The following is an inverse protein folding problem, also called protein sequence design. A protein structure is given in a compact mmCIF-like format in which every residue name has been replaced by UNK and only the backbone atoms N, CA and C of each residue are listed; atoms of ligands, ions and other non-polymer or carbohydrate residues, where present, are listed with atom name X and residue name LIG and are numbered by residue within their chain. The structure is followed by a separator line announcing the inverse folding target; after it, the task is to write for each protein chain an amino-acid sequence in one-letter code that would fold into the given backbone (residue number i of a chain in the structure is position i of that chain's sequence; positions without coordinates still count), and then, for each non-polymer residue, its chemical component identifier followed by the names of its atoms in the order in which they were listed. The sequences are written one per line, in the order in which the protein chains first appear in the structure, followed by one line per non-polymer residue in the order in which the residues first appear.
data_IF_824595264225
#
_entry.id   IF_824595264225
#
_cell.length_a   1.000
_cell.length_b   1.000
_cell.length_c   1.000
_cell.angle_alpha   90.00
_cell.angle_beta   90.00
_cell.angle_gamma   90.00
#
_symmetry.space_group_name_H-M   'P 1'
#
loop_
_entity.id
_entity.type
_entity.pdbx_description
1 polymer ?
#
# COMPACT_ATOMS: atom_id res chain seq x y z
N UNK A 1 9.04 -54.56 20.59
CA UNK A 1 9.92 -52.69 20.04
C UNK A 1 9.63 -52.95 18.32
N UNK A 2 8.76 -52.26 17.91
CA UNK A 2 8.96 -52.29 16.24
C UNK A 2 8.17 -50.90 16.10
N UNK A 3 8.59 -49.48 16.29
CA UNK A 3 7.94 -48.51 15.57
C UNK A 3 7.29 -48.25 14.18
N UNK A 4 6.56 -47.92 13.53
CA UNK A 4 6.28 -47.56 12.46
C UNK A 4 6.66 -46.67 12.15
N UNK A 5 7.64 -45.58 11.50
CA UNK A 5 8.00 -44.76 11.09
C UNK A 5 7.37 -44.42 9.53
N UNK A 6 6.24 -43.63 9.88
CA UNK A 6 5.84 -42.96 8.77
C UNK A 6 6.51 -41.73 8.05
N UNK A 7 6.92 -41.97 7.00
CA UNK A 7 7.44 -41.03 6.40
C UNK A 7 6.90 -39.47 5.78
N UNK A 8 6.39 -38.77 6.01
CA UNK A 8 5.72 -37.68 5.52
C UNK A 8 6.66 -37.06 3.82
N UNK A 9 6.34 -37.57 2.90
CA UNK A 9 7.00 -37.29 1.17
C UNK A 9 6.16 -36.01 1.20
N UNK A 10 7.29 -34.70 1.72
CA UNK A 10 7.21 -33.19 1.62
C UNK A 10 7.25 -33.38 -0.30
N UNK A 11 6.12 -33.45 -1.37
CA UNK A 11 6.19 -32.89 -2.34
C UNK A 11 6.84 -31.44 -3.34
N UNK A 12 7.82 -31.45 -3.28
CA UNK A 12 7.94 -30.29 -4.10
C UNK A 12 7.46 -29.35 -4.95
N UNK A 13 6.52 -28.99 -5.36
CA UNK A 13 6.27 -28.30 -6.18
C UNK A 13 7.54 -27.75 -7.08
N UNK A 14 7.84 -27.87 -8.25
CA UNK A 14 8.51 -26.94 -9.09
C UNK A 14 7.95 -25.38 -9.64
N UNK A 15 7.98 -25.04 -8.78
CA UNK A 15 7.28 -23.10 -9.16
C UNK A 15 7.99 -22.73 -10.51
N UNK A 16 7.26 -23.49 -11.69
CA UNK A 16 7.68 -22.61 -13.06
C UNK A 16 7.39 -21.60 -12.80
N UNK A 17 8.83 -21.06 -13.36
CA UNK A 17 9.31 -19.80 -13.74
C UNK A 17 8.75 -18.98 -14.28
N UNK A 18 7.86 -17.90 -14.12
CA UNK A 18 6.35 -17.32 -14.81
C UNK A 18 7.62 -16.67 -15.37
N UNK A 19 7.41 -17.09 -16.63
CA UNK A 19 7.75 -16.22 -18.31
C UNK A 19 6.90 -14.67 -18.08
N UNK A 20 7.65 -13.28 -17.68
CA UNK A 20 7.14 -12.23 -17.44
C UNK A 20 7.36 -12.13 -19.05
N UNK A 21 6.13 -12.11 -19.87
CA UNK A 21 5.98 -11.21 -20.97
C UNK A 21 6.55 -9.65 -21.17
N UNK A 22 7.42 -9.72 -22.40
CA UNK A 22 8.24 -8.28 -22.26
C UNK A 22 7.94 -7.28 -21.04
N UNK A 23 8.70 -7.47 -20.01
CA UNK A 23 8.25 -6.87 -18.72
C UNK A 23 8.48 -5.00 -18.38
N UNK A 24 9.21 -4.85 -19.93
CA UNK A 24 9.44 -3.21 -20.11
C UNK A 24 7.93 -2.40 -20.67
N UNK A 25 7.33 -2.93 -21.07
CA UNK A 25 5.92 -2.54 -21.87
C UNK A 25 4.83 -2.02 -20.77
N UNK A 26 5.16 -3.46 -19.69
CA UNK A 26 3.86 -3.25 -18.93
C UNK A 26 4.51 -2.03 -17.56
N UNK A 27 5.64 -2.15 -17.36
CA UNK A 27 6.30 -1.20 -16.80
C UNK A 27 6.44 0.10 -17.34
N UNK A 28 6.48 0.06 -18.04
CA UNK A 28 6.12 1.99 -19.57
C UNK A 28 4.86 2.33 -18.76
N UNK A 29 3.80 1.71 -19.55
CA UNK A 29 2.36 1.84 -18.93
C UNK A 29 1.98 2.29 -17.66
N UNK A 30 2.52 1.29 -17.07
CA UNK A 30 2.27 1.65 -15.35
C UNK A 30 3.45 2.86 -14.83
N UNK A 31 4.60 3.03 -15.34
CA UNK A 31 5.27 4.58 -15.10
C UNK A 31 3.94 5.64 -15.50
N UNK A 32 3.99 5.37 -17.02
CA UNK A 32 3.01 6.47 -17.71
C UNK A 32 1.47 6.92 -16.74
N UNK A 33 0.50 6.03 -16.29
CA UNK A 33 -0.17 5.82 -15.78
C UNK A 33 0.03 6.61 -14.30
N UNK A 34 0.95 6.53 -13.79
CA UNK A 34 1.22 7.02 -12.65
C UNK A 34 1.71 8.18 -12.63
N UNK A 35 2.32 8.70 -13.88
CA UNK A 35 2.96 10.53 -14.62
C UNK A 35 1.80 11.13 -14.89
N UNK A 36 0.97 10.21 -15.55
CA UNK A 36 -0.58 11.20 -16.14
C UNK A 36 -1.36 11.36 -14.98
N UNK A 37 -1.97 10.74 -14.15
CA UNK A 37 -2.61 10.72 -12.97
C UNK A 37 -2.42 11.49 -11.96
N UNK A 38 -0.97 11.22 -11.16
CA UNK A 38 -0.62 11.24 -9.81
C UNK A 38 0.31 12.57 -9.88
N UNK A 39 0.89 12.99 -11.01
CA UNK A 39 1.48 14.27 -11.27
C UNK A 39 1.40 15.21 -12.30
N UNK A 40 -0.18 15.01 -12.62
CA UNK A 40 -0.71 15.73 -13.50
C UNK A 40 -1.23 17.24 -12.74
N UNK A 41 -2.04 17.35 -11.81
CA UNK A 41 -2.44 18.28 -11.09
C UNK A 41 -2.84 18.01 -9.08
N UNK A 42 -2.78 19.11 -8.70
CA UNK A 42 -3.14 18.85 -7.11
C UNK A 42 -4.84 18.27 -6.72
N UNK A 43 -5.74 18.42 -7.58
CA UNK A 43 -6.98 17.99 -8.03
C UNK A 43 -7.45 16.40 -7.69
N UNK A 44 -6.51 16.05 -8.72
CA UNK A 44 -6.85 14.63 -9.57
C UNK A 44 -5.61 13.96 -8.14
N UNK A 45 -4.18 14.55 -7.36
CA UNK A 45 -3.88 13.49 -6.67
C UNK A 45 -4.70 13.46 -5.19
N UNK A 46 -5.55 14.95 -5.19
CA UNK A 46 -7.00 14.73 -4.11
C UNK A 46 -7.85 13.38 -3.98
N UNK A 47 -7.98 13.95 -4.99
CA UNK A 47 -9.51 12.33 -5.67
C UNK A 47 -8.99 11.65 -5.90
N UNK A 48 -7.60 10.76 -6.18
CA UNK A 48 -7.04 9.31 -6.29
C UNK A 48 -6.34 8.95 -5.20
N UNK A 49 -5.57 9.42 -4.53
CA UNK A 49 -5.17 9.29 -3.38
C UNK A 49 -5.67 9.43 -1.92
N UNK A 50 -6.66 10.53 -1.95
CA UNK A 50 -6.95 11.40 -0.54
C UNK A 50 -5.90 12.29 0.23
N UNK A 51 -5.01 12.48 -0.67
CA UNK A 51 -3.72 12.88 -0.09
C UNK A 51 -3.18 14.62 -1.03
N UNK A 52 -3.01 15.52 -0.56
CA UNK A 52 -2.21 16.56 -1.64
C UNK A 52 -1.19 16.37 -2.22
N UNK A 53 -0.49 16.95 -3.03
CA UNK A 53 0.61 16.81 -3.97
C UNK A 53 1.70 16.94 -3.45
N UNK A 54 1.78 17.84 -2.64
CA UNK A 54 3.12 18.47 -2.10
C UNK A 54 3.40 17.24 -0.40
N UNK A 55 1.80 16.99 -0.21
CA UNK A 55 1.78 16.05 1.40
C UNK A 55 2.47 14.58 1.09
N UNK A 56 2.21 13.98 -0.14
CA UNK A 56 2.54 13.05 -0.79
C UNK A 56 3.66 12.92 -1.16
N UNK A 57 4.39 13.69 -1.23
CA UNK A 57 5.82 13.56 -1.58
C UNK A 57 6.93 13.47 -0.87
N UNK A 58 6.37 14.71 0.61
CA UNK A 58 6.78 14.36 1.62
C UNK A 58 7.08 12.98 2.19
N UNK A 59 5.62 12.45 2.72
CA UNK A 59 5.56 10.93 3.06
C UNK A 59 6.32 9.99 2.41
N UNK A 60 6.41 10.24 1.09
CA UNK A 60 7.24 8.72 0.10
C UNK A 60 8.88 9.64 0.82
N UNK A 61 9.45 10.76 1.02
CA UNK A 61 10.89 10.92 0.91
C UNK A 61 11.32 10.59 2.28
N UNK A 62 10.25 10.51 3.79
CA UNK A 62 9.96 10.44 4.77
C UNK A 62 10.45 8.89 5.17
N UNK A 63 9.55 8.08 4.25
CA UNK A 63 10.00 6.58 4.17
C UNK A 63 11.12 6.21 3.38
N UNK A 64 11.94 7.00 2.69
CA UNK A 64 12.71 6.58 2.15
C UNK A 64 14.30 6.94 3.49
N UNK A 65 14.39 8.18 3.87
CA UNK A 65 15.37 8.69 4.42
C UNK A 65 15.05 7.67 5.76
N UNK A 66 14.14 7.27 6.07
CA UNK A 66 14.27 5.95 7.11
C UNK A 66 14.23 4.41 6.90
N UNK A 67 14.63 4.89 5.30
CA UNK A 67 14.99 3.33 4.85
C UNK A 67 13.62 2.04 5.15
N UNK A 68 12.22 2.76 4.97
CA UNK A 68 10.84 2.24 5.38
C UNK A 68 10.73 1.12 4.07
N UNK A 69 10.81 2.07 2.92
CA UNK A 69 10.44 1.41 1.52
C UNK A 69 11.72 2.02 0.76
N UNK A 70 12.19 1.01 -0.25
CA UNK A 70 13.33 1.45 -1.13
C UNK A 70 12.46 1.50 -2.75
N UNK A 71 12.77 1.91 -3.42
CA UNK A 71 12.44 1.57 -4.99
C UNK A 71 13.40 -0.03 -5.41
N UNK A 72 12.23 -0.33 -6.11
CA UNK A 72 12.63 -1.83 -6.60
C UNK A 72 12.71 -1.81 -8.11
N UNK A 73 13.25 -2.87 -8.73
CA UNK A 73 13.44 -2.89 -10.41
C UNK A 73 12.01 -2.42 -11.29
N UNK A 74 11.15 -3.06 -9.91
CA UNK A 74 9.64 -2.61 -10.85
C UNK A 74 8.48 -1.78 -10.33
N UNK A 75 9.47 -1.37 -8.91
CA UNK A 75 8.14 -0.39 -8.62
C UNK A 75 8.97 0.85 -7.66
N UNK A 76 8.87 2.31 -8.37
CA UNK A 76 9.09 3.60 -7.07
C UNK A 76 8.36 3.05 -5.73
N UNK A 77 8.74 4.40 -4.47
CA UNK A 77 8.09 4.25 -3.38
C UNK A 77 6.77 4.84 -3.77
N UNK A 78 7.29 5.67 -4.41
CA UNK A 78 5.75 6.67 -4.58
C UNK A 78 4.76 5.24 -5.57
N UNK A 79 4.97 4.80 -6.27
CA UNK A 79 4.58 4.03 -7.21
C UNK A 79 3.86 3.05 -6.03
N UNK A 80 4.40 1.81 -5.12
CA UNK A 80 3.80 1.32 -3.72
C UNK A 80 3.29 2.13 -2.81
N UNK A 81 3.04 3.46 -2.39
CA UNK A 81 2.25 4.19 -1.63
C UNK A 81 1.35 4.97 -2.12
N UNK A 82 1.27 5.17 -3.63
CA UNK A 82 0.15 5.53 -4.10
C UNK A 82 -0.79 4.45 -4.39
N UNK A 83 -0.42 3.50 -5.15
CA UNK A 83 -1.07 2.50 -4.54
C UNK A 83 -2.16 1.78 -3.60
N UNK A 84 -0.98 1.62 -2.40
CA UNK A 84 -1.59 1.65 -1.40
C UNK A 84 -2.85 2.68 -1.09
N UNK A 85 -2.72 3.97 -1.12
CA UNK A 85 -3.28 5.05 -1.25
C UNK A 85 -4.71 5.04 -1.78
N UNK A 86 -4.06 4.89 -3.03
CA UNK A 86 -5.75 4.77 -3.89
C UNK A 86 -6.38 3.33 -3.36
N UNK A 87 -5.92 2.22 -3.61
CA UNK A 87 -6.40 1.24 -2.96
C UNK A 87 -7.08 0.92 -1.55
N UNK A 88 -6.83 1.84 -0.16
CA UNK A 88 -7.72 2.23 0.81
C UNK A 88 -8.75 3.34 0.73
N UNK A 89 -8.12 4.33 0.01
CA UNK A 89 -8.67 5.71 -0.48
C UNK A 89 -10.35 5.52 -0.94
N UNK A 90 -10.42 4.56 -1.97
CA UNK A 90 -11.27 4.39 -2.89
C UNK A 90 -12.47 3.07 -2.29
N UNK A 91 -11.67 2.26 -1.47
CA UNK A 91 -12.03 1.11 -0.98
C UNK A 91 -12.45 0.12 -2.62
N UNK A 92 -10.98 -0.19 -2.88
CA UNK A 92 -11.41 -0.77 -4.02
C UNK A 92 -11.80 -2.51 -4.32
N UNK A 93 -12.98 -2.49 -3.90
CA UNK A 93 -13.70 -3.80 -4.19
C UNK A 93 -14.90 -3.67 -5.31
N UNK A 94 -14.94 -2.49 -5.78
CA UNK A 94 -16.01 -2.24 -6.64
C UNK A 94 -15.67 -1.68 -8.07
N UNK A 95 -13.87 -1.54 -8.20
CA UNK A 95 -13.59 -1.07 -9.78
C UNK A 95 -13.28 -2.24 -10.47
N UNK A 96 -13.13 -3.12 -11.47
CA UNK A 96 -12.40 -3.57 -11.73
C UNK A 96 -11.27 -3.77 -12.50
N UNK A 97 -10.74 -4.75 -11.08
CA UNK A 97 -9.14 -4.20 -11.16
C UNK A 97 -8.15 -4.67 -12.45
N UNK A 98 -8.73 -5.33 -13.28
CA UNK A 98 -8.43 -5.91 -14.49
C UNK A 98 -7.62 -5.12 -15.75
N UNK A 99 -7.91 -3.90 -15.46
CA UNK A 99 -8.26 -2.68 -16.82
C UNK A 99 -6.52 -1.66 -16.33
N UNK A 100 -6.35 -0.98 -15.10
CA UNK A 100 -5.89 0.41 -14.76
C UNK A 100 -4.50 -0.56 -14.12
N UNK A 101 -4.53 -1.50 -13.91
CA UNK A 101 -3.07 -2.30 -13.12
C UNK A 101 -3.03 -3.22 -13.45
N UNK A 102 -2.25 -3.61 -14.89
CA UNK A 102 -1.83 -4.75 -15.27
C UNK A 102 -1.12 -5.58 -14.52
N UNK A 103 -1.06 -5.48 -13.12
CA UNK A 103 -0.42 -6.02 -12.05
C UNK A 103 -0.99 -7.56 -11.41
N UNK A 104 -0.72 -8.47 -11.16
CA UNK A 104 -1.36 -9.40 -10.53
C UNK A 104 -1.39 -9.26 -9.13
N UNK A 105 -2.76 -9.46 -8.50
CA UNK A 105 -3.47 -9.32 -7.49
C UNK A 105 -2.00 -10.03 -6.22
N UNK A 106 -1.33 -10.76 -6.53
CA UNK A 106 0.51 -11.04 -5.83
C UNK A 106 0.57 -9.84 -5.58
N UNK A 107 1.08 -9.16 -6.32
CA UNK A 107 1.86 -7.97 -6.50
C UNK A 107 1.42 -6.57 -5.70
N UNK A 108 0.11 -6.50 -6.10
CA UNK A 108 -0.76 -5.86 -5.46
C UNK A 108 -0.39 -6.02 -3.65
N UNK A 109 -1.00 -7.58 -3.66
CA UNK A 109 -0.66 -8.24 -1.98
C UNK A 109 0.31 -7.68 -1.55
N UNK A 110 1.55 -7.80 -2.13
CA UNK A 110 2.98 -7.51 -1.41
C UNK A 110 3.56 -6.30 -1.42
N UNK A 111 3.32 -5.55 -2.16
CA UNK A 111 3.58 -3.87 -1.81
C UNK A 111 2.51 -3.51 -0.85
N UNK A 112 0.86 -3.71 -1.03
CA UNK A 112 0.27 -3.50 -0.08
C UNK A 112 1.08 -3.49 1.93
N UNK A 113 1.21 -4.87 1.37
CA UNK A 113 1.50 -5.80 3.33
C UNK A 113 3.11 -4.25 3.11
N UNK A 114 3.91 -4.09 2.56
CA UNK A 114 5.32 -3.78 3.15
C UNK A 114 4.68 -2.25 3.21
N UNK A 115 4.32 -1.78 2.54
CA UNK A 115 4.17 -0.14 2.77
C UNK A 115 2.74 -0.05 4.34
N UNK A 116 1.95 -1.17 4.62
CA UNK A 116 1.55 -1.10 6.13
C UNK A 116 2.47 -1.51 6.63
N UNK A 117 3.20 -2.42 6.42
CA UNK A 117 4.57 -2.41 7.60
C UNK A 117 5.35 -1.18 7.91
N UNK A 118 5.60 -0.44 6.85
CA UNK A 118 6.48 0.88 6.60
C UNK A 118 5.61 1.68 7.39
N UNK A 119 4.42 2.02 7.31
CA UNK A 119 3.28 3.15 8.00
C UNK A 119 3.74 2.94 9.11
N UNK A 120 3.25 1.50 9.86
CA UNK A 120 2.89 0.85 10.75
C UNK A 120 4.38 1.53 12.04
N UNK A 121 5.67 1.31 11.35
CA UNK A 121 6.72 1.81 12.54
C UNK A 121 6.66 2.80 12.32
N UNK A 122 5.86 4.01 11.68
CA UNK A 122 5.36 5.68 11.23
C UNK A 122 4.04 5.74 12.70
N UNK A 123 3.40 4.64 13.37
CA UNK A 123 2.39 4.72 13.88
C UNK A 123 2.47 5.54 15.60
N UNK A 124 3.82 5.34 16.19
CA UNK A 124 3.86 6.42 17.46
C UNK A 124 4.28 7.98 17.48
N UNK A 125 4.69 8.12 16.24
CA UNK A 125 5.02 9.42 15.47
C UNK A 125 3.68 10.00 14.94
N UNK A 126 3.16 9.54 14.50
CA UNK A 126 1.52 9.91 13.37
C UNK A 126 0.24 9.52 14.21
N UNK A 127 0.33 8.62 14.95
CA UNK A 127 -0.73 8.29 15.27
C UNK A 127 -0.94 8.97 17.42
N UNK A 128 -1.32 9.77 17.66
CA UNK A 128 -1.59 10.28 18.98
C UNK A 128 -2.34 10.02 19.54
N UNK A 129 -2.29 9.40 20.77
CA UNK A 129 -3.48 8.82 21.25
C UNK A 129 -4.31 10.25 21.48
N UNK A 130 -5.77 10.00 21.42
CA UNK A 130 -6.81 10.40 21.57
C UNK A 130 -6.51 10.85 23.37
N UNK A 131 -6.80 12.53 23.64
CA UNK A 131 -6.90 12.53 24.80
C UNK A 131 -8.03 11.88 25.58
N UNK A 132 -7.89 11.92 27.17
CA UNK A 132 -8.86 10.88 27.84
C UNK A 132 -10.03 12.01 28.76
N UNK A 133 -9.06 13.40 28.25
CA UNK A 133 -10.15 14.73 28.23
C UNK A 133 -11.22 14.90 27.69
N UNK A 134 -12.19 14.82 27.99
CA UNK A 134 -13.90 15.07 27.40
C UNK A 134 -13.28 16.43 26.66
N UNK A 135 -13.42 16.52 25.39
CA UNK A 135 -13.56 17.53 24.49
C UNK A 135 -14.17 18.50 25.19
N UNK A 136 -14.17 19.79 24.89
CA UNK A 136 -15.04 21.13 25.57
C UNK A 136 -16.59 20.92 24.38
N UNK A 137 -16.55 20.82 23.27
CA UNK A 137 -17.25 20.60 22.31
C UNK A 137 -18.51 19.90 23.08
N UNK A 138 -18.15 18.56 23.97
CA UNK A 138 -18.97 17.41 24.23
C UNK A 138 -19.12 17.77 25.84
N UNK A 139 -18.43 18.16 26.66
CA UNK A 139 -18.79 18.33 28.23
C UNK A 139 -20.23 19.33 28.52
N UNK A 140 -20.82 18.20 28.87
CA UNK A 140 -21.77 18.62 29.84
C UNK A 140 -23.06 18.44 29.18
N UNK A 141 -22.83 17.75 27.97
CA UNK A 141 -23.52 16.99 27.07
C UNK A 141 -23.63 15.76 27.38
N UNK A 142 -25.37 15.57 28.40
CA UNK A 142 -25.83 14.19 28.90
C UNK A 142 -25.33 13.14 27.92
N UNK A 143 -25.83 13.37 26.62
CA UNK A 143 -25.52 12.02 25.41
C UNK A 143 -24.22 11.95 25.46
N UNK A 144 -23.49 12.17 25.58
CA UNK A 144 -21.79 12.84 24.52
C UNK A 144 -20.99 12.03 26.31
N UNK A 145 -21.21 12.56 27.37
CA UNK A 145 -20.40 12.81 27.94
C UNK A 145 -21.52 12.73 29.89
N UNK A 146 -21.70 11.21 29.94
CA UNK A 146 -22.77 11.16 31.13
C UNK A 146 -22.51 11.16 32.56
#
# INVERSE_FOLDING_TARGET
MSALVVRSGKSKSRTECISYGLMDETDRVRRQYFEDKIWKDDATCLNMLRLGRGPFFRFCQLLRDRRLLQDTIHMSVEQQVGTFLHTVGHNVRDEPAGDNFRITGEVVSRYFKKVIHAIGELRHELIREPSLATPTKIEGNHQWDP
#
